data_IF_793198369616
#
_entry.id   IF_793198369616
#
_cell.length_a   1.000
_cell.length_b   1.000
_cell.length_c   1.000
_cell.angle_alpha   90.00
_cell.angle_beta   90.00
_cell.angle_gamma   90.00
#
_symmetry.space_group_name_H-M   'P 1'
#
loop_
_entity.id
_entity.type
_entity.pdbx_description
1 polymer ?
#
# COMPACT_ATOMS: atom_id res chain seq x y z
N UNK A 1 -12.34 6.19 -3.45
CA UNK A 1 -11.37 6.63 -2.04
C UNK A 1 -10.31 6.15 -2.91
N UNK A 2 -9.23 6.78 -2.72
CA UNK A 2 -7.89 6.24 -2.94
C UNK A 2 -7.26 5.77 -1.55
N UNK A 3 -6.30 4.72 -1.45
CA UNK A 3 -5.24 3.83 -0.86
C UNK A 3 -4.30 4.26 -1.64
N UNK A 4 -2.69 5.29 -0.85
CA UNK A 4 -1.32 4.95 -1.59
C UNK A 4 -0.59 4.14 -0.42
N UNK A 5 -0.27 3.17 -0.45
CA UNK A 5 0.80 2.02 -0.02
C UNK A 5 2.10 1.97 -0.38
N UNK A 6 3.08 2.88 0.29
CA UNK A 6 4.44 2.71 0.08
C UNK A 6 5.26 1.11 0.86
N UNK A 7 5.51 0.45 0.29
CA UNK A 7 6.40 -0.54 1.08
C UNK A 7 7.59 0.00 1.71
N UNK A 8 8.24 1.10 0.78
CA UNK A 8 9.81 1.39 2.01
C UNK A 8 9.26 2.01 3.17
N UNK A 9 7.93 2.20 3.92
CA UNK A 9 7.55 2.46 5.27
C UNK A 9 7.69 1.14 6.01
N UNK A 10 7.97 -0.06 5.13
CA UNK A 10 7.99 -1.14 6.09
C UNK A 10 8.77 -1.96 5.96
N UNK A 11 10.31 -2.65 6.63
CA UNK A 11 11.13 -3.46 6.33
C UNK A 11 11.20 -4.70 6.74
N UNK A 12 9.47 -5.24 6.59
CA UNK A 12 9.20 -6.80 6.40
C UNK A 12 9.79 -6.99 5.36
N UNK A 13 10.05 -8.58 5.35
CA UNK A 13 10.39 -9.59 4.42
C UNK A 13 9.08 -9.65 3.25
N UNK A 14 9.53 -9.86 2.14
CA UNK A 14 8.66 -10.29 1.18
C UNK A 14 7.26 -10.66 1.58
N UNK A 15 7.84 -11.86 2.17
CA UNK A 15 6.71 -12.98 2.51
C UNK A 15 5.72 -12.59 3.53
N UNK A 16 6.29 -11.65 4.56
CA UNK A 16 5.65 -11.21 5.81
C UNK A 16 4.46 -9.67 5.19
N UNK A 17 5.45 -9.47 4.10
CA UNK A 17 4.62 -8.15 3.14
C UNK A 17 3.45 -8.68 2.77
N UNK A 18 3.48 -9.64 1.69
CA UNK A 18 2.83 -10.74 1.02
C UNK A 18 1.56 -10.90 2.31
N UNK A 19 1.21 -11.45 3.05
CA UNK A 19 0.43 -12.20 3.59
C UNK A 19 -0.03 -10.75 4.67
N UNK A 20 0.79 -9.85 4.80
CA UNK A 20 0.08 -8.41 5.48
C UNK A 20 -0.99 -7.89 4.64
N UNK A 21 -0.43 -7.64 3.16
CA UNK A 21 -1.41 -7.07 2.40
C UNK A 21 -2.82 -7.50 1.99
N UNK A 22 -2.28 -9.31 1.84
CA UNK A 22 -3.02 -10.31 1.95
C UNK A 22 -4.39 -10.14 3.04
N UNK A 23 -3.99 -10.04 4.22
CA UNK A 23 -5.23 -9.72 5.03
C UNK A 23 -5.45 -8.69 5.04
N UNK A 24 -4.68 -7.34 4.74
CA UNK A 24 -5.77 -6.18 4.45
C UNK A 24 -6.64 -6.04 3.34
N UNK A 25 -6.20 -6.51 2.00
CA UNK A 25 -7.63 -6.69 1.17
C UNK A 25 -8.74 -7.25 1.50
N UNK A 26 -8.76 -7.95 2.20
CA UNK A 26 -9.98 -9.07 2.68
C UNK A 26 -10.86 -7.71 3.52
N UNK A 27 -10.59 -6.71 3.90
CA UNK A 27 -11.22 -5.92 5.01
C UNK A 27 -10.54 -4.47 4.75
N UNK A 28 -10.34 -3.93 3.76
CA UNK A 28 -9.15 -2.98 3.22
C UNK A 28 -10.01 -1.80 4.08
N UNK A 29 -11.01 -1.21 4.96
CA UNK A 29 -11.54 -0.26 5.90
C UNK A 29 -11.62 -1.03 6.98
N UNK A 30 -10.58 -2.08 7.09
CA UNK A 30 -11.07 -2.49 8.74
C UNK A 30 -9.42 -2.77 9.83
N UNK A 31 -8.38 -2.12 8.97
CA UNK A 31 -7.04 -2.36 9.73
C UNK A 31 -6.10 -1.50 8.79
N UNK A 32 -5.47 -0.63 9.72
CA UNK A 32 -4.54 0.31 9.50
C UNK A 32 -3.22 -0.36 8.85
N UNK A 33 -2.15 0.23 8.21
CA UNK A 33 -0.45 -0.64 8.14
C UNK A 33 0.25 0.69 7.87
N UNK A 34 1.54 0.34 8.69
CA UNK A 34 2.41 1.56 8.43
C UNK A 34 2.76 1.74 6.77
N UNK A 35 2.36 0.71 5.75
CA UNK A 35 2.65 0.91 4.54
C UNK A 35 1.42 1.97 4.45
N UNK A 36 0.21 2.34 4.56
CA UNK A 36 -0.56 3.21 4.46
C UNK A 36 0.37 4.52 4.73
N UNK A 37 0.25 5.36 3.32
CA UNK A 37 1.11 6.84 3.58
C UNK A 37 0.13 8.27 3.24
N UNK A 38 -1.31 7.27 2.58
CA UNK A 38 -2.30 8.36 1.94
C UNK A 38 -3.28 8.10 1.93
N UNK A 39 -4.51 8.32 1.85
CA UNK A 39 -5.74 8.42 2.05
C UNK A 39 -6.50 9.73 1.22
N UNK A 40 -6.77 9.78 0.08
CA UNK A 40 -7.12 10.80 -0.69
C UNK A 40 -8.80 10.15 -1.16
N UNK A 41 -9.81 10.97 -1.10
CA UNK A 41 -10.90 11.19 -1.86
C UNK A 41 -11.09 11.57 -3.18
N UNK A 42 -10.92 10.72 -4.06
CA UNK A 42 -10.43 10.39 -5.40
C UNK A 42 -12.40 10.60 -6.22
N UNK A 43 -13.39 11.02 -5.30
CA UNK A 43 -14.61 11.16 -5.90
C UNK A 43 -15.85 9.90 -6.46
N UNK A 44 -14.73 9.08 -6.36
CA UNK A 44 -15.27 6.93 -6.92
C UNK A 44 -15.67 6.87 -5.71
N UNK A 45 -17.25 6.59 -5.29
CA UNK A 45 -17.89 6.20 -4.24
C UNK A 45 -18.52 4.62 -4.59
N UNK A 46 -17.75 3.97 -5.48
CA UNK A 46 -17.96 2.50 -5.84
C UNK A 46 -17.31 2.00 -6.10
N UNK A 47 -15.38 1.88 -6.55
CA UNK A 47 -14.48 1.39 -5.95
C UNK A 47 -13.70 2.34 -5.11
N UNK A 48 -12.87 0.87 -4.40
CA UNK A 48 -11.59 1.67 -3.95
C UNK A 48 -10.24 1.67 -4.85
N UNK A 49 -9.99 2.58 -5.12
CA UNK A 49 -8.41 2.80 -5.71
C UNK A 49 -7.41 2.35 -5.31
N UNK A 50 -6.33 1.60 -5.56
CA UNK A 50 -5.04 1.00 -4.65
C UNK A 50 -4.14 1.51 -5.49
N UNK A 51 -2.95 2.77 -4.58
CA UNK A 51 -1.88 2.49 -5.51
C UNK A 51 -0.65 1.73 -4.59
N UNK A 52 0.09 1.03 -5.17
CA UNK A 52 1.04 0.26 -4.44
C UNK A 52 2.53 0.54 -4.92
N UNK A 53 3.35 1.78 -4.25
CA UNK A 53 4.76 2.04 -3.95
C UNK A 53 5.51 0.78 -3.54
N UNK A 54 6.11 0.40 -4.71
CA UNK A 54 7.41 -0.85 -4.55
C UNK A 54 8.54 -0.46 -5.69
N UNK A 55 9.84 -0.92 -5.12
CA UNK A 55 11.14 -1.10 -5.98
C UNK A 55 10.66 0.45 -7.17
N UNK A 56 10.52 1.26 -6.35
CA UNK A 56 10.58 2.49 -7.78
C UNK A 56 9.29 2.37 -8.94
N UNK A 57 8.62 1.22 -8.71
CA UNK A 57 7.31 1.08 -9.50
C UNK A 57 6.03 1.54 -8.58
N UNK A 58 5.13 1.33 -9.43
CA UNK A 58 3.83 1.48 -8.93
C UNK A 58 2.51 1.00 -9.66
N UNK A 59 2.04 -0.01 -9.06
CA UNK A 59 1.06 -0.79 -9.25
C UNK A 59 -0.26 0.15 -8.82
N UNK A 60 -1.22 -0.08 -10.09
CA UNK A 60 -2.48 0.96 -9.39
C UNK A 60 -3.77 -0.27 -10.14
N UNK A 61 -4.77 -0.35 -9.30
CA UNK A 61 -6.14 -0.96 -9.48
C UNK A 61 -6.83 -0.21 -8.79
N UNK A 62 -8.12 -0.72 -9.06
CA UNK A 62 -9.77 -0.38 -8.57
C UNK A 62 -9.89 -2.36 -7.79
N UNK A 63 -9.90 -1.76 -6.47
CA UNK A 63 -10.35 -2.98 -5.54
C UNK A 63 -12.04 -3.58 -6.40
N UNK A 64 -12.09 -4.66 -7.27
CA UNK A 64 -13.50 -5.18 -8.07
C UNK A 64 -13.22 -6.59 -7.17
N UNK A 65 -14.23 -7.02 -7.13
CA UNK A 65 -14.48 -8.76 -6.08
C UNK A 65 -14.07 -9.57 -6.68
N UNK A 66 -13.64 -9.88 -8.41
CA UNK A 66 -12.68 -11.21 -8.37
C UNK A 66 -11.37 -10.96 -8.25
N UNK A 67 -10.85 -9.18 -8.18
CA UNK A 67 -9.76 -9.20 -8.04
C UNK A 67 -9.22 -9.02 -6.29
N UNK A 68 -10.12 -8.53 -5.69
CA UNK A 68 -10.14 -9.22 -4.30
C UNK A 68 -10.43 -10.43 -3.78
N UNK A 69 -10.09 -11.06 -4.59
CA UNK A 69 -9.90 -13.25 -3.88
C UNK A 69 -8.50 -13.46 -4.10
N UNK A 70 -7.49 -13.07 -5.32
CA UNK A 70 -6.41 -13.07 -6.09
C UNK A 70 -5.48 -12.42 -4.50
N UNK A 71 -5.54 -10.84 -4.48
CA UNK A 71 -5.29 -10.29 -3.51
C UNK A 71 -5.42 -11.02 -2.51
N UNK A 72 -6.62 -11.18 -1.75
CA UNK A 72 -7.19 -12.23 -0.64
C UNK A 72 -6.28 -13.53 0.12
N UNK A 73 -5.77 -13.89 -1.18
CA UNK A 73 -4.89 -15.12 -0.84
C UNK A 73 -3.12 -14.74 -1.11
N UNK A 74 -3.18 -14.29 -2.41
CA UNK A 74 -1.03 -13.62 -2.36
C UNK A 74 -1.09 -12.02 -1.87
N UNK A 75 -1.63 -11.25 -1.75
CA UNK A 75 -1.26 -10.15 -1.46
C UNK A 75 -1.46 -9.45 -3.02
N UNK A 76 -0.14 -8.31 -2.51
CA UNK A 76 -0.44 -7.39 -3.80
C UNK A 76 0.32 -7.87 -5.03
N UNK A 77 1.52 -9.15 -4.37
CA UNK A 77 2.24 -9.92 -5.45
C UNK A 77 1.28 -10.62 -6.44
N UNK A 78 0.24 -10.76 -6.27
CA UNK A 78 -0.37 -11.06 -7.47
C UNK A 78 -0.97 -10.26 -8.66
N UNK A 79 -0.43 -9.17 -8.48
CA UNK A 79 -0.34 -8.17 -9.76
C UNK A 79 0.92 -7.79 -10.02
N UNK A 80 1.97 -8.06 -9.59
CA UNK A 80 3.85 -8.33 -9.46
C UNK A 80 3.82 -8.79 -10.73
N UNK A 81 4.44 -8.29 -12.01
CA UNK A 81 4.76 -8.63 -13.02
C UNK A 81 6.58 -8.72 -13.44
N UNK A 82 7.22 -8.17 -12.09
CA UNK A 82 8.66 -8.18 -12.04
C UNK A 82 9.07 -8.88 -10.55
N UNK A 83 9.70 -9.12 -10.64
CA UNK A 83 10.62 -10.14 -8.92
C UNK A 83 11.04 -8.96 -8.36
N UNK A 84 10.21 -8.40 -7.02
CA UNK A 84 9.94 -7.76 -5.65
C UNK A 84 11.50 -8.16 -4.85
N UNK A 85 12.15 -6.75 -4.55
CA UNK A 85 12.83 -6.75 -3.27
C UNK A 85 12.72 -8.12 -2.21
N UNK A 86 13.21 -8.54 -1.55
CA UNK A 86 13.00 -9.66 -0.62
C UNK A 86 13.21 -9.07 1.11
N UNK A 87 14.32 -7.65 0.37
CA UNK A 87 14.55 -6.73 2.04
C UNK A 87 14.49 -5.34 1.55
N UNK A 88 13.64 -4.65 2.35
CA UNK A 88 13.55 -3.20 2.70
C UNK A 88 14.25 -2.72 3.38
N UNK A 89 15.01 -1.66 3.77
CA UNK A 89 15.70 -0.66 4.30
C UNK A 89 15.53 0.42 4.41
N UNK A 90 15.19 1.36 6.01
CA UNK A 90 15.14 2.57 5.99
C UNK A 90 13.80 3.08 6.42
N UNK A 91 13.18 2.17 6.94
CA UNK A 91 11.50 2.63 7.02
C UNK A 91 11.35 3.57 8.19
N UNK A 92 12.57 3.08 9.23
CA UNK A 92 12.53 3.91 10.75
C UNK A 92 13.07 5.41 10.52
N UNK A 93 13.93 5.79 9.36
CA UNK A 93 14.69 6.86 9.05
C UNK A 93 13.11 7.96 7.96
N UNK A 94 12.68 6.95 7.33
CA UNK A 94 11.48 7.74 6.30
C UNK A 94 10.80 7.97 7.23
N UNK A 95 10.31 7.28 8.12
CA UNK A 95 9.03 7.61 9.30
C UNK A 95 9.72 9.10 10.28
N UNK A 96 10.73 9.40 10.57
CA UNK A 96 11.39 9.95 11.43
C UNK A 96 11.17 11.16 10.37
N UNK A 97 11.67 11.42 9.13
CA UNK A 97 11.60 12.93 8.50
C UNK A 97 10.39 12.95 8.02
N UNK A 98 9.63 11.91 7.71
CA UNK A 98 7.50 12.26 7.57
C UNK A 98 7.18 13.25 8.97
N UNK A 99 7.74 12.53 10.61
CA UNK A 99 7.32 13.25 11.64
C UNK A 99 8.22 15.11 11.51
N UNK A 100 9.10 15.61 10.53
CA UNK A 100 9.67 16.51 10.60
C UNK A 100 8.83 17.67 9.33
N UNK A 101 7.92 16.95 8.49
CA UNK A 101 6.47 17.85 7.62
C UNK A 101 6.14 18.63 8.43
N UNK A 102 5.73 19.61 8.14
CA UNK A 102 4.54 20.52 8.77
C UNK A 102 3.61 19.88 8.58
N UNK A 103 2.53 19.94 9.47
CA UNK A 103 1.51 19.27 9.43
C UNK A 103 0.16 20.15 8.91
N UNK A 104 0.60 20.89 7.59
CA UNK A 104 -0.12 22.08 6.39
C UNK A 104 0.35 20.67 5.41
N UNK A 105 -1.15 20.36 5.27
CA UNK A 105 -0.98 19.75 3.58
C UNK A 105 -1.88 21.35 2.97
N UNK A 106 -0.92 21.68 2.34
CA UNK A 106 -0.92 22.85 0.88
C UNK A 106 -2.02 22.47 0.13
N UNK A 107 -3.14 22.35 0.08
CA UNK A 107 -4.25 22.11 -0.48
C UNK A 107 -3.48 23.27 -1.96
N UNK A 108 -2.85 22.94 -3.22
CA UNK A 108 -2.59 23.95 -3.93
C UNK A 108 -3.37 23.03 -5.14
#
# INVERSE_FOLDING_TARGET
MKIVMDRGYCDATLSFCARCSAAFFRKPMGTDRPCIVDVVDDGNDELLHFEVITDGRVLEFDLTEDLQEGLAIEGWEFLANFDPALFRHGAAERWRQLGKMPATHAHE
#
